data_IF_987866239617
#
_entry.id   IF_987866239617
#
_cell.length_a   1.000
_cell.length_b   1.000
_cell.length_c   1.000
_cell.angle_alpha   90.00
_cell.angle_beta   90.00
_cell.angle_gamma   90.00
#
_symmetry.space_group_name_H-M   'P 1'
#
loop_
_entity.id
_entity.type
_entity.pdbx_description
1 polymer ?
#
# COMPACT_ATOMS: atom_id res chain seq x y z
N UNK A 1 -8.80 -19.11 -1.40
CA UNK A 1 -8.66 -17.78 -1.10
C UNK A 1 -8.02 -17.68 0.37
N UNK A 2 -7.13 -16.63 0.09
CA UNK A 2 -6.39 -16.38 1.90
C UNK A 2 -7.31 -15.44 3.05
N UNK A 3 -7.34 -15.61 3.81
CA UNK A 3 -7.54 -14.87 4.39
C UNK A 3 -7.59 -13.38 4.34
N UNK A 4 -6.54 -13.06 3.68
CA UNK A 4 -6.20 -11.61 2.94
C UNK A 4 -7.13 -11.55 2.18
N UNK A 5 -8.04 -12.38 1.24
CA UNK A 5 -8.51 -12.10 0.40
C UNK A 5 -10.24 -12.21 0.89
N UNK A 6 -10.34 -12.95 1.79
CA UNK A 6 -11.87 -12.90 2.42
C UNK A 6 -12.47 -12.06 3.10
N UNK A 7 -11.25 -10.87 3.97
CA UNK A 7 -11.67 -9.85 4.40
C UNK A 7 -11.98 -8.42 3.76
N UNK A 8 -11.15 -8.61 2.57
CA UNK A 8 -11.07 -7.14 1.53
C UNK A 8 -11.99 -7.60 0.35
N UNK A 9 -12.75 -9.13 0.28
CA UNK A 9 -13.82 -9.18 -0.81
C UNK A 9 -14.86 -8.06 -0.56
N UNK A 10 -15.10 -7.47 0.28
CA UNK A 10 -16.21 -6.23 0.89
C UNK A 10 -15.77 -4.98 0.66
N UNK A 11 -14.61 -4.79 0.82
CA UNK A 11 -13.75 -3.05 0.81
C UNK A 11 -13.36 -3.11 -0.41
N UNK A 12 -13.50 -1.81 -1.04
CA UNK A 12 -13.38 -1.35 -2.17
C UNK A 12 -11.95 -0.73 -1.92
N UNK A 13 -11.03 -0.45 -3.03
CA UNK A 13 -9.63 0.15 -3.35
C UNK A 13 -9.73 1.46 -2.28
N UNK A 14 -10.77 2.24 -2.73
CA UNK A 14 -11.14 3.43 -2.27
C UNK A 14 -11.16 3.28 -0.69
N UNK A 15 -12.15 2.64 -0.50
CA UNK A 15 -12.38 2.69 1.21
C UNK A 15 -11.04 1.99 1.56
N UNK A 16 -10.41 1.39 1.35
CA UNK A 16 -8.94 0.92 1.87
C UNK A 16 -8.11 1.88 2.05
N UNK A 17 -7.86 2.95 0.75
CA UNK A 17 -7.49 3.80 0.70
C UNK A 17 -7.47 5.17 2.22
N UNK A 18 -8.34 5.28 1.64
CA UNK A 18 -9.29 6.39 2.48
C UNK A 18 -8.69 5.71 4.41
N UNK A 19 -9.11 4.50 4.34
CA UNK A 19 -9.12 4.60 5.75
C UNK A 19 -7.34 4.14 6.51
N UNK A 20 -6.92 3.34 5.48
CA UNK A 20 -5.26 3.41 5.28
C UNK A 20 -4.61 4.52 5.58
N UNK A 21 -4.82 6.15 4.96
CA UNK A 21 -4.38 7.16 4.63
C UNK A 21 -4.90 7.33 6.13
N UNK A 22 -6.15 7.64 6.98
CA UNK A 22 -6.64 7.89 8.50
C UNK A 22 -5.60 7.10 9.35
N UNK A 23 -5.15 6.10 9.52
CA UNK A 23 -4.88 5.45 10.31
C UNK A 23 -3.23 5.77 10.22
N UNK A 24 -2.35 5.91 9.01
CA UNK A 24 -1.18 6.55 8.66
C UNK A 24 -1.19 7.95 9.71
N UNK A 25 -1.92 8.70 9.03
CA UNK A 25 -2.27 9.99 9.85
C UNK A 25 -1.96 10.57 11.17
N UNK A 26 -2.83 9.30 11.92
CA UNK A 26 -3.01 9.49 13.25
C UNK A 26 -1.67 9.03 14.04
N UNK A 27 -0.98 7.96 13.71
CA UNK A 27 0.24 7.59 14.15
C UNK A 27 1.48 8.48 13.56
N UNK A 28 1.53 9.03 12.30
CA UNK A 28 2.59 10.27 12.25
C UNK A 28 2.63 11.48 13.22
N UNK A 29 1.03 11.76 13.58
CA UNK A 29 0.92 13.14 14.56
C UNK A 29 1.07 12.51 15.75
N UNK A 30 1.20 11.33 15.95
CA UNK A 30 0.99 10.85 17.60
C UNK A 30 2.73 11.31 17.41
N UNK A 31 3.67 10.82 17.00
CA UNK A 31 5.15 10.75 16.67
C UNK A 31 5.47 11.54 16.75
N UNK A 32 4.98 13.14 15.56
CA UNK A 32 5.24 14.41 15.45
C UNK A 32 5.30 15.21 16.72
N UNK A 33 3.91 14.89 17.71
CA UNK A 33 3.86 15.67 18.97
C UNK A 33 5.17 15.37 19.88
N UNK A 34 5.54 13.77 20.04
CA UNK A 34 6.74 13.37 20.89
C UNK A 34 8.10 13.67 20.32
N UNK A 35 8.18 14.68 19.45
CA UNK A 35 9.37 15.20 18.63
C UNK A 35 10.32 13.78 17.84
N UNK A 36 9.23 13.38 16.94
CA UNK A 36 10.17 12.38 16.45
C UNK A 36 10.73 12.98 15.08
N UNK A 37 11.82 13.07 14.70
CA UNK A 37 13.09 13.78 13.43
C UNK A 37 12.08 12.38 12.74
N UNK A 38 12.48 12.81 11.14
CA UNK A 38 12.08 12.18 9.70
C UNK A 38 12.80 10.89 9.77
N UNK A 39 13.90 10.53 10.51
CA UNK A 39 14.60 9.34 10.26
C UNK A 39 14.24 8.57 11.73
N UNK A 40 13.63 9.11 12.72
CA UNK A 40 13.10 8.46 13.81
C UNK A 40 11.34 7.85 13.80
N UNK A 41 10.83 8.27 12.58
CA UNK A 41 9.60 8.10 12.07
C UNK A 41 9.86 6.80 10.93
N UNK A 42 10.63 7.39 10.14
CA UNK A 42 11.19 5.71 9.17
C UNK A 42 11.30 4.43 10.19
N UNK A 43 12.02 4.99 10.98
CA UNK A 43 12.51 3.69 11.98
C UNK A 43 11.25 3.25 12.34
N UNK A 44 10.57 3.83 13.10
CA UNK A 44 9.23 3.19 14.05
C UNK A 44 8.47 2.57 13.07
N UNK A 45 8.12 2.76 11.51
CA UNK A 45 7.35 1.93 10.67
C UNK A 45 8.22 0.61 10.31
N UNK A 46 9.40 0.04 10.77
CA UNK A 46 9.99 -1.34 10.61
C UNK A 46 8.93 -2.09 10.68
N UNK A 47 8.59 -3.14 10.12
CA UNK A 47 7.49 -4.10 10.66
C UNK A 47 8.06 -4.27 11.94
N UNK A 48 8.94 -5.05 12.22
CA UNK A 48 9.08 -5.34 13.74
C UNK A 48 8.45 -4.54 14.56
N UNK A 49 8.93 -3.16 14.49
CA UNK A 49 8.26 -1.89 15.56
C UNK A 49 6.72 -1.94 15.54
N UNK A 50 6.69 -2.18 14.20
CA UNK A 50 4.65 -1.84 13.73
C UNK A 50 3.96 -2.79 14.58
N UNK A 51 4.74 -3.99 14.25
CA UNK A 51 3.68 -5.26 14.47
C UNK A 51 3.28 -5.45 16.29
N UNK A 52 4.42 -4.84 17.04
CA UNK A 52 4.27 -4.67 18.32
C UNK A 52 3.25 -3.47 19.23
N UNK A 53 4.06 -2.01 18.19
CA UNK A 53 3.13 -0.67 18.85
C UNK A 53 2.12 -0.28 18.13
N UNK A 54 1.68 -1.10 16.59
CA UNK A 54 0.63 -0.47 15.93
C UNK A 54 -0.07 -1.60 15.34
N UNK A 55 -0.42 -2.96 16.42
CA UNK A 55 -1.02 -3.96 15.78
C UNK A 55 -2.15 -3.75 14.91
N UNK A 56 -2.94 -3.04 14.83
CA UNK A 56 -4.21 -2.60 13.87
C UNK A 56 -3.85 -1.71 12.62
N UNK A 57 -2.82 -1.53 12.32
CA UNK A 57 -2.22 -0.73 10.95
C UNK A 57 -2.24 -1.76 9.71
N UNK A 58 -1.71 -2.64 10.17
CA UNK A 58 -2.03 -3.96 9.10
C UNK A 58 -2.95 -4.93 9.62
N UNK A 59 -3.59 -5.72 8.45
CA UNK A 59 -4.44 -7.18 9.22
C UNK A 59 -3.23 -8.56 9.29
N UNK A 60 -2.36 -8.16 8.45
CA UNK A 60 -1.54 -9.40 9.00
C UNK A 60 -0.44 -8.77 10.03
N UNK A 61 -0.66 -8.10 10.62
CA UNK A 61 0.26 -8.06 12.03
C UNK A 61 -0.17 -9.34 12.75
N UNK A 62 -1.66 -9.58 13.41
CA UNK A 62 -2.23 -10.25 13.80
C UNK A 62 -1.90 -11.70 14.03
N UNK A 63 -1.12 -12.07 12.78
CA UNK A 63 0.08 -13.33 12.49
C UNK A 63 1.60 -13.29 12.57
N UNK A 64 1.73 -12.02 12.80
CA UNK A 64 2.96 -11.44 12.48
C UNK A 64 3.69 -11.83 11.34
N UNK A 65 3.00 -11.67 10.29
CA UNK A 65 3.40 -12.04 9.03
C UNK A 65 3.85 -11.02 8.04
N UNK A 66 4.92 -11.16 7.59
CA UNK A 66 5.63 -9.72 6.18
C UNK A 66 4.85 -10.33 5.23
N UNK A 67 4.40 -8.88 4.46
CA UNK A 67 3.49 -8.83 3.09
C UNK A 67 4.65 -9.07 2.11
N UNK A 68 5.86 -9.01 2.52
CA UNK A 68 7.14 -9.16 1.53
C UNK A 68 8.13 -9.74 2.21
N UNK A 69 9.00 -10.83 1.37
CA UNK A 69 9.97 -11.65 1.45
C UNK A 69 11.28 -10.50 1.48
N UNK A 70 11.55 -9.74 2.72
CA UNK A 70 12.34 -8.34 3.02
C UNK A 70 12.92 -8.84 4.25
N UNK A 71 13.79 -8.59 4.34
CA UNK A 71 14.28 -8.40 6.09
C UNK A 71 14.51 -6.93 6.69
N UNK A 72 14.57 -6.01 5.97
CA UNK A 72 14.27 -4.90 6.76
C UNK A 72 13.35 -4.50 6.21
N UNK A 73 11.52 -5.08 6.20
CA UNK A 73 10.46 -4.22 5.99
C UNK A 73 10.14 -3.24 6.25
N UNK A 74 10.01 -2.22 5.54
CA UNK A 74 9.58 -0.95 6.67
C UNK A 74 7.89 -0.91 5.52
N UNK A 75 6.88 -0.07 6.50
CA UNK A 75 5.66 -0.12 6.38
C UNK A 75 5.27 1.07 5.87
N UNK A 76 6.05 2.21 5.78
CA UNK A 76 5.51 3.38 5.11
C UNK A 76 4.65 3.85 4.34
N UNK A 77 5.26 3.35 3.32
CA UNK A 77 4.98 3.41 1.93
C UNK A 77 3.97 2.60 1.32
N UNK A 78 3.20 1.55 1.86
CA UNK A 78 2.18 0.37 2.43
C UNK A 78 1.41 1.72 1.09
N UNK A 79 0.92 0.44 0.07
CA UNK A 79 0.05 0.99 -1.62
C UNK A 79 1.26 0.84 -2.46
N UNK A 80 2.31 1.55 -2.03
CA UNK A 80 3.32 1.85 -3.25
C UNK A 80 3.23 3.32 -4.09
N UNK A 81 3.51 4.26 -4.11
CA UNK A 81 3.45 5.49 -4.90
C UNK A 81 3.19 5.49 -6.43
N UNK A 82 3.40 4.00 -6.77
CA UNK A 82 3.33 3.69 -7.87
C UNK A 82 2.23 2.44 -8.24
N UNK A 83 1.55 2.81 -7.80
CA UNK A 83 0.11 2.21 -7.71
C UNK A 83 -0.96 2.80 -7.81
N UNK A 84 -1.47 2.48 -9.20
CA UNK A 84 -2.66 3.04 -9.62
C UNK A 84 -3.86 2.14 -9.36
N UNK A 85 -5.10 3.31 -8.92
CA UNK A 85 -6.68 2.21 -9.45
C UNK A 85 -7.72 2.78 -9.27
N UNK A 86 -8.64 2.22 -9.53
CA UNK A 86 -9.89 2.81 -9.92
C UNK A 86 -11.29 1.58 -9.96
N UNK A 87 -11.92 1.87 -8.27
CA UNK A 87 -12.82 0.28 -8.55
C UNK A 87 -13.44 0.28 -9.50
N UNK A 88 -14.37 1.24 -10.34
CA UNK A 88 -14.65 0.84 -11.54
C UNK A 88 -14.42 0.70 -13.05
N UNK A 89 -12.77 0.17 -12.88
CA UNK A 89 -11.72 0.02 -13.56
C UNK A 89 -11.11 0.79 -14.71
N UNK A 90 -9.75 0.97 -14.79
CA UNK A 90 -8.07 2.05 -15.65
C UNK A 90 -8.77 1.28 -16.96
N UNK A 91 -8.85 0.53 -17.20
CA UNK A 91 -8.59 0.07 -19.16
C UNK A 91 -10.21 -1.09 -19.11
N UNK A 92 -10.31 -1.73 -20.36
CA UNK A 92 -10.89 -3.02 -21.00
C UNK A 92 -9.93 -3.24 -21.76
N UNK A 93 -9.40 -4.40 -21.33
CA UNK A 93 -8.73 -5.19 -22.62
C UNK A 93 -8.94 -6.64 -22.95
N UNK A 94 -9.52 -6.85 -23.98
CA UNK A 94 -9.79 -8.13 -24.29
C UNK A 94 -10.93 -8.75 -23.51
N UNK A 95 -11.84 -7.95 -23.30
CA UNK A 95 -13.04 -8.54 -22.44
C UNK A 95 -12.95 -8.26 -21.03
N UNK A 96 -11.23 -7.92 -20.56
CA UNK A 96 -10.75 -7.90 -19.38
C UNK A 96 -10.44 -6.36 -18.74
N UNK A 97 -11.69 -6.32 -17.40
CA UNK A 97 -11.49 -4.71 -16.69
C UNK A 97 -10.28 -4.94 -15.73
N UNK A 98 -9.10 -3.56 -15.90
CA UNK A 98 -8.31 -4.09 -15.18
C UNK A 98 -8.50 -2.31 -14.17
N UNK A 99 -8.54 -2.73 -13.26
CA UNK A 99 -8.96 -1.86 -11.46
C UNK A 99 -7.80 -1.90 -11.18
N UNK A 100 -6.70 -2.24 -11.31
CA UNK A 100 -5.65 -1.53 -10.97
C UNK A 100 -3.95 -1.70 -11.49
N UNK A 101 -3.05 -0.90 -11.46
CA UNK A 101 -2.13 -1.14 -12.47
C UNK A 101 -0.86 -0.58 -11.97
N UNK A 102 0.71 -1.08 -12.38
CA UNK A 102 1.98 -0.09 -12.14
C UNK A 102 2.19 1.12 -12.80
N UNK A 103 2.47 1.87 -12.55
CA UNK A 103 2.63 2.95 -13.44
C UNK A 103 4.26 3.23 -14.07
N UNK A 104 4.94 2.41 -12.92
CA UNK A 104 6.57 1.86 -13.58
C UNK A 104 6.63 0.64 -14.50
N UNK A 105 5.06 -0.32 -14.49
CA UNK A 105 5.45 -1.34 -15.24
C UNK A 105 6.37 -2.44 -14.58
N UNK A 106 7.08 -2.39 -13.21
CA UNK A 106 7.37 -3.22 -12.41
C UNK A 106 7.45 -4.90 -12.93
N UNK A 107 8.40 -5.27 -13.43
CA UNK A 107 8.89 -6.63 -13.61
C UNK A 107 8.58 -7.63 -13.25
N UNK A 108 8.52 -7.27 -11.69
CA UNK A 108 8.40 -8.18 -10.35
C UNK A 108 7.02 -8.08 -9.99
N UNK A 109 6.08 -7.41 -10.95
CA UNK A 109 4.64 -7.27 -10.64
C UNK A 109 3.66 -8.51 -11.40
N UNK A 110 2.86 -8.18 -11.16
CA UNK A 110 1.89 -9.61 -12.32
C UNK A 110 0.48 -9.11 -11.86
N UNK A 111 -0.47 -9.89 -12.60
CA UNK A 111 -1.62 -9.15 -12.57
C UNK A 111 -2.68 -10.82 -11.98
N UNK A 112 -3.80 -10.86 -11.34
CA UNK A 112 -4.65 -11.42 -10.76
C UNK A 112 -6.05 -11.54 -11.23
N UNK A 113 -6.35 -12.35 -12.61
CA UNK A 113 -7.80 -12.65 -12.90
C UNK A 113 -8.56 -13.33 -12.54
N UNK A 114 -9.76 -12.28 -12.31
CA UNK A 114 -10.94 -13.46 -11.33
C UNK A 114 -12.69 -13.13 -12.01
N UNK A 115 -12.95 -13.44 -12.96
CA UNK A 115 -14.12 -13.27 -13.78
C UNK A 115 -13.95 -12.30 -14.47
N UNK A 116 -13.15 -11.86 -15.07
CA UNK A 116 -12.69 -10.43 -16.18
C UNK A 116 -12.94 -9.35 -15.86
N UNK A 117 -11.85 -9.88 -14.45
CA UNK A 117 -11.88 -8.42 -13.75
C UNK A 117 -10.09 -8.93 -13.11
N UNK A 118 -9.40 -8.21 -13.43
CA UNK A 118 -8.02 -8.08 -13.19
C UNK A 118 -7.58 -7.22 -12.06
N UNK A 119 -6.52 -7.43 -11.37
CA UNK A 119 -5.84 -6.66 -10.05
C UNK A 119 -4.37 -6.79 -10.11
N UNK A 120 -3.82 -6.17 -9.73
CA UNK A 120 -2.31 -6.20 -10.29
C UNK A 120 -1.90 -6.67 -8.35
N UNK A 121 -1.05 -7.27 -8.93
CA UNK A 121 0.08 -8.37 -7.49
C UNK A 121 1.60 -8.01 -7.56
N UNK A 122 1.43 -7.33 -6.44
CA UNK A 122 2.65 -6.71 -6.10
C UNK A 122 3.90 -7.85 -5.36
N UNK A 123 3.02 -8.47 -4.63
CA UNK A 123 3.68 -9.73 -3.45
C UNK A 123 5.16 -9.98 -3.88
N UNK A 124 5.42 -10.01 -5.17
CA UNK A 124 6.92 -10.19 -5.40
C UNK A 124 7.76 -8.64 -5.84
N UNK A 125 7.47 -7.51 -5.61
CA UNK A 125 8.03 -6.20 -5.93
C UNK A 125 7.82 -5.23 -3.90
N UNK A 126 9.21 -5.21 -4.19
CA UNK A 126 10.02 -4.84 -2.77
C UNK A 126 9.87 -3.12 -2.74
N UNK A 127 9.94 -2.67 -3.88
CA UNK A 127 10.18 -1.08 -4.65
C UNK A 127 10.03 -0.44 -2.85
N UNK A 128 8.37 -0.04 -2.34
CA UNK A 128 8.34 0.84 -1.72
C UNK A 128 8.51 0.51 -0.29
N UNK A 129 9.67 -0.67 0.46
CA UNK A 129 9.46 -1.04 1.97
C UNK A 129 10.87 -0.86 1.71
N UNK A 130 11.88 -0.08 1.24
CA UNK A 130 13.06 -0.19 1.87
C UNK A 130 13.55 1.13 1.84
N UNK A 131 14.81 1.40 3.29
CA UNK A 131 14.37 2.31 3.53
C UNK A 131 15.16 3.78 2.84
N UNK A 132 15.72 3.32 1.73
CA UNK A 132 16.31 4.55 1.00
C UNK A 132 15.49 4.85 0.34
N UNK A 133 14.11 4.15 -0.36
CA UNK A 133 13.02 4.51 -1.26
C UNK A 133 12.45 5.43 -0.23
N UNK A 134 12.22 4.85 1.05
CA UNK A 134 11.35 5.99 1.73
C UNK A 134 12.00 7.19 2.40
N UNK A 135 13.12 7.42 2.76
CA UNK A 135 13.65 8.37 2.77
C UNK A 135 13.91 9.67 1.54
N UNK A 136 13.54 8.91 0.40
CA UNK A 136 13.60 10.13 -1.16
C UNK A 136 12.41 10.60 -1.22
N UNK A 137 11.39 9.81 -0.99
CA UNK A 137 9.97 9.94 -0.89
C UNK A 137 9.20 10.64 -0.12
N UNK A 138 10.14 10.91 0.95
CA UNK A 138 9.34 11.35 2.14
C UNK A 138 8.64 12.15 2.34
N UNK A 139 7.21 12.12 3.03
CA UNK A 139 6.30 13.38 3.47
C UNK A 139 5.93 12.62 4.75
N UNK A 140 5.38 13.85 5.72
CA UNK A 140 4.81 13.45 6.89
C UNK A 140 3.01 12.93 6.37
N UNK A 141 2.52 13.72 4.97
CA UNK A 141 1.65 13.29 4.51
C UNK A 141 1.63 12.08 3.67
N UNK A 142 0.90 10.95 4.24
CA UNK A 142 0.82 9.92 3.53
C UNK A 142 -0.16 10.18 2.20
N UNK A 143 -0.74 10.85 2.25
CA UNK A 143 -2.03 10.87 1.05
C UNK A 143 -1.34 11.98 -0.33
N UNK A 144 -0.83 12.87 0.37
CA UNK A 144 0.10 13.49 -0.48
C UNK A 144 1.10 12.33 -1.52
N UNK A 145 1.74 12.23 -0.41
CA UNK A 145 2.62 10.86 -1.45
C UNK A 145 2.36 10.15 -2.46
N UNK A 146 1.14 9.49 -2.44
CA UNK A 146 -0.12 8.63 -2.80
C UNK A 146 -1.17 9.12 -3.61
N UNK A 147 -0.78 10.65 -3.95
CA UNK A 147 -1.91 11.66 -4.57
C UNK A 147 -2.28 11.19 -6.07
N UNK A 148 -1.40 10.11 -6.62
CA UNK A 148 -1.41 9.74 -7.91
C UNK A 148 -2.12 8.20 -7.90
N UNK A 149 -2.08 7.82 -7.00
CA UNK A 149 -2.27 6.13 -6.64
C UNK A 149 -4.48 6.39 -7.29
N UNK A 150 -5.07 7.50 -7.14
CA UNK A 150 -6.31 7.57 -7.23
C UNK A 150 -6.78 8.18 -8.71
N UNK A 151 -7.18 6.98 -9.70
CA UNK A 151 -7.37 7.38 -11.06
C UNK A 151 -9.10 8.20 -11.48
N UNK A 152 -9.01 9.41 -11.16
CA UNK A 152 -10.49 9.99 -11.21
C UNK A 152 -10.65 10.10 -12.49
N UNK A 153 -10.05 9.83 -13.58
CA UNK A 153 -10.21 9.75 -15.42
C UNK A 153 -9.78 8.98 -15.69
N UNK A 154 -10.49 7.36 -15.27
CA UNK A 154 -9.69 5.93 -16.26
C UNK A 154 -10.23 6.34 -17.69
N UNK A 155 -9.20 5.46 -18.31
CA UNK A 155 -9.11 5.59 -20.02
C UNK A 155 -10.19 5.34 -19.92
N UNK A 156 -10.80 5.71 -21.16
CA UNK A 156 -12.19 5.39 -21.77
C UNK A 156 -12.39 3.54 -22.26
#
# INVERSE_FOLDING_TARGET
MSIFERKYNFMSYLEWFETHANKHRVIVQKLSTQNYTKEMIIDYFLFENMVEKEPEFCLLYAKKQKCHNLQALNCYLCACPHFRFNDEGLSVEEGINYKSECSIHSKKSSYFVYEKVSHLDCSACSVPHTKAYIRKHFDVDWKKIMQKCFVTSPKA
#
